data_IF_921089837706
#
_entry.id   IF_921089837706
#
_cell.length_a   1.000
_cell.length_b   1.000
_cell.length_c   1.000
_cell.angle_alpha   90.00
_cell.angle_beta   90.00
_cell.angle_gamma   90.00
#
_symmetry.space_group_name_H-M   'P 1'
#
loop_
_entity.id
_entity.type
_entity.pdbx_description
1 polymer ?
#
# COMPACT_ATOMS: atom_id res chain seq x y z
N UNK A 1 -36.80 -7.79 -0.23
CA UNK A 1 -35.26 -8.54 -1.18
C UNK A 1 -34.66 -7.10 -1.55
N UNK A 2 -33.11 -7.98 -1.36
CA UNK A 2 -32.11 -6.50 -1.50
C UNK A 2 -31.34 -7.25 -2.29
N UNK A 3 -31.01 -6.09 -3.12
CA UNK A 3 -29.96 -6.61 -4.70
C UNK A 3 -29.08 -5.24 -4.44
N UNK A 4 -27.74 -5.51 -4.98
CA UNK A 4 -27.18 -5.05 -5.69
C UNK A 4 -26.96 -4.46 -6.87
N UNK A 5 -26.96 -2.95 -7.63
CA UNK A 5 -27.34 -2.79 -8.62
C UNK A 5 -26.20 -1.38 -8.89
N UNK A 6 -25.12 -2.14 -10.09
CA UNK A 6 -24.50 -0.92 -10.41
C UNK A 6 -24.74 -0.13 -11.38
N UNK A 7 -25.06 1.27 -11.03
CA UNK A 7 -25.15 2.18 -12.12
C UNK A 7 -24.02 3.19 -12.74
N UNK A 8 -24.13 3.08 -14.60
CA UNK A 8 -23.37 3.95 -14.69
C UNK A 8 -23.43 5.42 -14.81
N UNK A 9 -23.00 6.29 -14.33
CA UNK A 9 -23.53 7.85 -14.91
C UNK A 9 -22.27 8.89 -15.26
N UNK A 10 -22.16 9.21 -16.16
CA UNK A 10 -21.64 9.97 -16.77
C UNK A 10 -20.29 8.85 -16.93
N UNK A 11 -18.99 9.53 -16.60
CA UNK A 11 -17.63 8.90 -16.37
C UNK A 11 -18.04 8.11 -14.74
N UNK A 12 -18.19 7.81 -13.72
CA UNK A 12 -18.70 7.38 -12.06
C UNK A 12 -19.64 6.39 -12.76
N UNK A 13 -18.95 5.04 -11.71
CA UNK A 13 -19.59 4.19 -11.43
C UNK A 13 -20.24 4.00 -10.07
N UNK A 14 -21.45 3.85 -9.70
CA UNK A 14 -22.26 4.07 -8.29
C UNK A 14 -22.73 2.24 -8.27
N UNK A 15 -22.59 2.17 -6.93
CA UNK A 15 -23.18 0.65 -6.17
C UNK A 15 -24.26 0.96 -5.55
N UNK A 16 -25.33 0.46 -5.67
CA UNK A 16 -26.44 0.98 -5.01
C UNK A 16 -26.94 -0.63 -4.44
N UNK A 17 -27.31 -0.42 -2.92
CA UNK A 17 -28.05 -1.29 -2.82
C UNK A 17 -29.49 -0.91 -2.45
N UNK A 18 -30.39 -1.86 -3.49
CA UNK A 18 -31.72 -1.35 -3.44
C UNK A 18 -32.27 -3.16 -2.41
N UNK A 19 -33.57 -1.86 -1.84
CA UNK A 19 -33.64 -2.68 -0.96
C UNK A 19 -35.15 -2.67 -1.20
N UNK A 20 -36.28 -3.44 -1.59
CA UNK A 20 -37.40 -3.84 -1.81
C UNK A 20 -38.62 -4.39 -0.48
N UNK A 21 -39.54 -3.85 -0.12
CA UNK A 21 -40.19 -3.82 1.19
C UNK A 21 -42.12 -4.07 0.73
N UNK A 22 -42.70 -4.98 0.39
CA UNK A 22 -44.48 -4.77 0.44
C UNK A 22 -45.11 -4.02 1.82
N UNK A 23 -45.45 -2.71 1.28
CA UNK A 23 -47.00 -2.23 2.30
C UNK A 23 -48.01 -3.50 2.07
N UNK A 24 -48.02 -4.06 3.11
CA UNK A 24 -49.39 -4.47 3.14
C UNK A 24 -50.27 -4.39 4.33
N UNK A 25 -51.65 -4.49 4.01
CA UNK A 25 -52.64 -4.47 5.07
C UNK A 25 -54.04 -5.48 5.01
N UNK A 26 -53.79 -6.33 6.14
CA UNK A 26 -54.99 -7.36 5.99
C UNK A 26 -54.59 -8.24 5.34
N UNK A 27 -53.85 -9.30 4.57
CA UNK A 27 -54.05 -9.91 3.24
C UNK A 27 -54.19 -9.15 1.77
N UNK A 28 -54.06 -7.85 1.67
CA UNK A 28 -53.88 -6.77 0.71
C UNK A 28 -52.53 -5.99 0.77
N UNK A 29 -51.82 -6.49 -0.76
CA UNK A 29 -50.62 -5.56 -1.08
C UNK A 29 -50.81 -4.21 -1.38
N UNK A 30 -50.74 -2.80 -0.48
CA UNK A 30 -51.77 -1.84 -0.88
C UNK A 30 -50.37 -1.03 -1.82
N UNK A 31 -48.73 -1.37 -1.74
CA UNK A 31 -47.81 -0.76 -2.41
C UNK A 31 -46.26 -1.30 -2.07
N UNK A 32 -45.81 -0.78 -2.71
CA UNK A 32 -43.96 -1.17 -2.71
C UNK A 32 -43.43 0.06 -2.35
N UNK A 33 -42.33 0.00 -0.60
CA UNK A 33 -41.23 0.60 -0.90
C UNK A 33 -39.97 0.15 -1.17
N UNK A 34 -39.35 1.37 -2.03
CA UNK A 34 -37.72 1.14 -2.67
C UNK A 34 -37.14 1.89 -2.01
N UNK A 35 -35.73 1.40 -1.21
CA UNK A 35 -34.81 2.55 -0.75
C UNK A 35 -33.57 1.86 -1.42
N UNK A 36 -32.91 3.04 -1.56
CA UNK A 36 -31.11 2.93 -2.87
C UNK A 36 -30.46 3.52 -1.82
N UNK A 37 -29.53 3.11 -1.25
CA UNK A 37 -28.46 3.11 -0.62
C UNK A 37 -27.17 3.29 -1.21
N UNK A 38 -26.80 3.99 -0.93
CA UNK A 38 -25.11 3.89 -2.13
C UNK A 38 -24.15 3.70 -1.24
N UNK A 39 -23.47 2.69 -1.66
CA UNK A 39 -22.39 1.84 -0.83
C UNK A 39 -21.06 1.93 -2.01
N UNK A 40 -21.25 2.69 -2.85
CA UNK A 40 -19.62 2.41 -3.12
C UNK A 40 -18.29 2.41 -2.38
N UNK A 41 -18.81 3.83 -1.77
CA UNK A 41 -16.90 4.29 -0.37
C UNK A 41 -17.46 2.57 0.33
N UNK A 42 -18.56 2.61 0.79
CA UNK A 42 -18.50 1.34 1.63
C UNK A 42 -17.85 -0.09 1.36
N UNK A 43 -18.06 -0.39 0.13
CA UNK A 43 -17.20 -1.53 -0.97
C UNK A 43 -16.14 -1.14 -1.17
N UNK A 44 -15.72 -0.16 -1.54
CA UNK A 44 -14.43 0.51 -1.95
C UNK A 44 -13.67 0.24 -0.44
N UNK A 45 -13.57 0.61 0.53
CA UNK A 45 -13.05 0.33 1.67
C UNK A 45 -13.18 -0.95 2.32
N UNK A 46 -13.84 -1.30 2.28
CA UNK A 46 -13.80 -3.04 2.24
C UNK A 46 -12.67 -3.58 1.20
N UNK A 47 -13.28 -3.70 0.13
CA UNK A 47 -12.03 -3.87 -0.47
C UNK A 47 -10.48 -3.59 -0.48
N UNK A 48 -10.14 -2.47 -0.05
CA UNK A 48 -8.77 -2.07 0.34
C UNK A 48 -8.73 -2.59 1.79
N UNK A 49 -9.67 -2.47 2.46
CA UNK A 49 -9.24 -3.45 4.26
C UNK A 49 -9.29 -4.89 3.64
N UNK A 50 -9.63 -5.72 2.70
CA UNK A 50 -9.15 -6.97 2.20
C UNK A 50 -8.02 -6.98 1.77
N UNK A 51 -7.84 -5.96 0.68
CA UNK A 51 -6.22 -6.03 -0.18
C UNK A 51 -5.34 -5.64 0.86
N UNK A 52 -5.42 -4.89 1.94
CA UNK A 52 -4.37 -4.25 2.31
C UNK A 52 -3.82 -6.14 3.13
N UNK A 53 -5.14 -6.86 4.52
CA UNK A 53 -4.62 -8.18 4.86
C UNK A 53 -4.00 -9.49 3.83
N UNK A 54 -4.43 -9.37 2.59
CA UNK A 54 -4.26 -10.11 1.55
C UNK A 54 -2.43 -9.90 1.14
N UNK A 55 -2.27 -8.45 1.27
CA UNK A 55 -1.07 -7.75 0.97
C UNK A 55 -0.33 -8.30 2.17
N UNK A 56 -0.46 -8.28 3.13
CA UNK A 56 0.37 -8.27 4.72
C UNK A 56 0.65 -9.76 4.70
N UNK A 57 -0.09 -10.59 4.56
CA UNK A 57 0.11 -12.32 4.20
C UNK A 57 1.15 -12.65 3.40
N UNK A 58 0.93 -11.79 2.18
CA UNK A 58 1.84 -12.37 1.08
C UNK A 58 3.26 -12.20 1.46
N UNK A 59 3.22 -10.72 1.95
CA UNK A 59 4.44 -10.26 2.78
C UNK A 59 5.24 -11.30 3.66
N UNK A 60 4.04 -12.52 4.53
CA UNK A 60 4.86 -12.64 5.32
C UNK A 60 5.18 -14.26 4.93
N UNK A 61 4.61 -14.66 3.83
CA UNK A 61 4.29 -16.00 3.06
C UNK A 61 5.79 -15.80 2.16
N UNK A 62 5.92 -14.98 1.55
CA UNK A 62 7.45 -14.34 0.93
C UNK A 62 8.97 -14.38 1.97
N UNK A 63 8.08 -13.62 3.22
CA UNK A 63 9.63 -13.56 3.98
C UNK A 63 9.94 -15.15 4.48
N UNK A 64 8.99 -15.70 4.85
CA UNK A 64 8.96 -16.89 5.30
C UNK A 64 10.44 -17.99 4.68
N UNK A 65 10.47 -18.40 3.30
CA UNK A 65 11.50 -18.63 2.69
C UNK A 65 12.50 -17.94 2.39
N UNK A 66 12.70 -16.96 2.92
CA UNK A 66 14.05 -16.13 2.48
C UNK A 66 14.80 -16.69 3.94
N UNK A 67 14.73 -16.63 5.21
CA UNK A 67 15.58 -16.93 6.00
C UNK A 67 15.78 -18.38 5.89
N UNK A 68 15.11 -19.60 5.60
CA UNK A 68 16.13 -21.02 5.31
C UNK A 68 16.78 -20.70 3.85
N UNK A 69 16.38 -19.92 2.86
CA UNK A 69 17.17 -19.73 1.72
C UNK A 69 19.30 -19.09 2.28
N UNK A 70 18.92 -17.96 3.06
CA UNK A 70 19.98 -17.40 3.53
C UNK A 70 20.90 -18.24 4.26
N UNK A 71 20.20 -18.69 5.37
CA UNK A 71 20.95 -19.92 6.22
C UNK A 71 21.79 -21.27 5.62
N UNK A 72 21.11 -21.64 4.41
CA UNK A 72 21.28 -22.50 3.60
C UNK A 72 22.64 -22.01 2.55
N UNK A 73 22.48 -20.82 2.39
CA UNK A 73 23.38 -20.28 1.27
C UNK A 73 24.93 -19.97 2.33
N UNK A 74 24.61 -19.06 3.56
CA UNK A 74 25.68 -19.05 4.38
C UNK A 74 26.33 -20.52 5.13
N UNK A 75 25.34 -21.32 5.32
CA UNK A 75 25.83 -22.92 5.52
C UNK A 75 26.83 -23.55 4.15
N UNK A 76 26.42 -23.88 3.08
CA UNK A 76 27.19 -23.92 1.63
C UNK A 76 28.26 -23.27 1.78
N UNK A 77 28.60 -22.13 1.99
CA UNK A 77 29.96 -21.28 2.75
C UNK A 77 30.43 -21.83 3.64
N UNK A 78 30.17 -22.30 4.57
CA UNK A 78 31.19 -22.59 5.90
C UNK A 78 31.59 -23.72 5.97
N UNK A 79 30.69 -24.63 5.02
CA UNK A 79 31.20 -26.22 4.59
C UNK A 79 31.93 -26.64 3.69
N UNK A 80 31.42 -25.86 2.63
CA UNK A 80 32.21 -26.27 1.78
C UNK A 80 33.53 -25.62 1.40
N UNK A 81 33.64 -24.39 1.65
CA UNK A 81 35.06 -23.11 1.23
C UNK A 81 36.39 -23.90 1.28
N UNK A 82 36.27 -24.94 2.27
CA UNK A 82 37.36 -25.42 2.53
C UNK A 82 37.45 -26.85 1.53
N UNK A 83 37.33 -27.31 0.83
CA UNK A 83 36.92 -28.34 -0.09
C UNK A 83 37.20 -28.00 -1.13
N UNK A 84 36.59 -26.86 -1.79
CA UNK A 84 36.63 -25.88 -3.01
C UNK A 84 38.07 -25.64 -3.57
N UNK A 85 38.90 -25.74 -4.63
CA UNK A 85 40.29 -25.88 -4.95
C UNK A 85 40.35 -24.41 -5.39
N UNK A 86 41.66 -23.90 -4.40
CA UNK A 86 41.94 -22.96 -4.53
C UNK A 86 41.84 -21.53 -5.66
N UNK A 87 41.74 -22.35 -7.06
CA UNK A 87 41.38 -21.38 -8.50
C UNK A 87 40.07 -20.78 -7.84
N UNK A 88 39.15 -21.66 -7.54
CA UNK A 88 37.80 -21.68 -7.53
C UNK A 88 37.30 -21.07 -6.15
N UNK A 89 37.41 -20.76 -5.54
CA UNK A 89 37.41 -20.64 -4.09
C UNK A 89 37.01 -19.39 -4.11
N UNK A 90 37.23 -18.42 -5.29
CA UNK A 90 36.33 -16.93 -4.88
C UNK A 90 35.49 -16.88 -5.73
N UNK A 91 35.07 -17.98 -7.02
CA UNK A 91 33.95 -18.33 -7.74
C UNK A 91 33.28 -18.45 -6.78
N UNK A 92 33.02 -19.46 -6.06
CA UNK A 92 32.27 -19.90 -5.15
C UNK A 92 31.58 -18.98 -3.85
N UNK A 93 33.04 -17.80 -3.64
CA UNK A 93 32.23 -17.31 -2.49
C UNK A 93 31.06 -16.04 -3.21
N UNK A 94 31.85 -15.83 -4.07
CA UNK A 94 31.09 -14.59 -4.86
C UNK A 94 29.61 -15.10 -5.19
N UNK A 95 29.63 -16.45 -5.33
CA UNK A 95 28.20 -17.04 -6.19
C UNK A 95 26.98 -17.25 -4.96
N UNK A 96 27.96 -17.49 -3.55
CA UNK A 96 27.27 -17.59 -2.07
C UNK A 96 26.77 -16.01 -1.82
N UNK A 97 28.05 -15.44 -1.64
CA UNK A 97 27.44 -13.79 -1.57
C UNK A 97 26.32 -13.42 -2.21
N UNK A 98 26.41 -13.68 -3.39
CA UNK A 98 25.36 -13.16 -4.26
C UNK A 98 23.89 -13.55 -3.97
N UNK A 99 23.78 -14.87 -3.77
CA UNK A 99 22.64 -15.77 -3.12
C UNK A 99 22.10 -14.84 -1.53
N UNK A 100 23.13 -14.50 -1.05
CA UNK A 100 22.59 -13.76 0.56
C UNK A 100 22.48 -12.15 0.40
N UNK A 101 23.00 -11.55 -0.52
CA UNK A 101 22.36 -10.50 -1.26
C UNK A 101 21.26 -10.31 -1.79
N UNK A 102 20.98 -10.99 -2.43
CA UNK A 102 19.78 -11.42 -3.36
C UNK A 102 18.44 -11.56 -2.55
N UNK A 103 18.92 -12.59 -1.59
CA UNK A 103 17.75 -12.88 -0.40
C UNK A 103 17.51 -11.60 0.17
N UNK A 104 18.45 -11.05 0.66
CA UNK A 104 18.45 -9.33 1.74
C UNK A 104 17.63 -8.45 0.50
N UNK A 105 17.92 -8.28 -0.45
CA UNK A 105 17.27 -7.44 -0.94
C UNK A 105 15.82 -7.60 -1.55
N UNK A 106 15.22 -8.95 -1.28
CA UNK A 106 13.71 -8.86 -1.47
C UNK A 106 13.53 -9.20 -0.45
N UNK A 107 14.14 -9.29 0.84
CA UNK A 107 13.44 -9.29 2.33
C UNK A 107 13.14 -7.58 2.35
N UNK A 108 13.79 -6.83 1.70
CA UNK A 108 13.74 -5.09 1.72
C UNK A 108 12.39 -4.94 1.05
N UNK A 109 12.34 -5.45 -0.11
CA UNK A 109 11.46 -4.67 -1.18
C UNK A 109 10.13 -5.16 -0.78
N UNK A 110 9.74 -6.74 0.12
CA UNK A 110 8.80 -7.40 0.61
C UNK A 110 8.30 -6.52 2.02
N UNK A 111 9.93 -5.99 2.99
CA UNK A 111 9.39 -5.32 4.07
C UNK A 111 9.09 -3.77 3.53
N UNK A 112 9.17 -3.17 2.42
CA UNK A 112 8.57 -1.61 1.77
C UNK A 112 6.74 -2.39 1.49
N UNK A 113 6.89 -3.22 0.70
CA UNK A 113 5.20 -3.69 0.00
C UNK A 113 4.75 -3.89 1.25
N UNK A 114 5.01 -4.59 2.43
CA UNK A 114 4.25 -4.77 3.81
C UNK A 114 4.04 -3.53 4.55
N UNK A 115 5.08 -2.20 4.26
CA UNK A 115 4.58 -1.32 4.77
C UNK A 115 3.77 -0.08 3.74
N UNK A 116 3.44 -0.50 2.71
CA UNK A 116 2.31 0.06 1.64
C UNK A 116 1.26 -0.71 1.48
N UNK A 117 0.96 -2.01 2.72
CA UNK A 117 -0.17 -2.64 2.93
C UNK A 117 -0.92 -2.11 4.58
N UNK A 118 0.24 -1.47 5.12
CA UNK A 118 -0.30 -0.70 6.37
C UNK A 118 -0.83 0.82 5.87
N UNK A 119 -1.60 0.67 5.21
CA UNK A 119 -2.41 2.29 4.89
C UNK A 119 -3.29 2.41 6.50
N UNK A 120 -2.44 2.84 7.55
CA UNK A 120 -3.43 3.27 8.69
C UNK A 120 -4.72 3.81 7.97
N UNK A 121 -5.69 4.14 8.56
CA UNK A 121 -6.88 5.00 8.47
C UNK A 121 -6.09 6.67 8.00
N UNK A 122 -6.34 7.21 7.09
CA UNK A 122 -6.10 8.41 6.91
C UNK A 122 -6.23 9.40 8.14
N UNK A 123 -5.23 10.04 9.01
CA UNK A 123 -6.07 11.01 9.44
C UNK A 123 -5.82 13.03 8.66
N UNK A 124 -7.12 12.96 9.00
CA UNK A 124 -7.39 13.87 8.24
C UNK A 124 -7.38 15.06 9.52
N UNK A 125 -6.82 15.92 8.62
CA UNK A 125 -6.12 17.20 9.56
C UNK A 125 -6.22 18.48 8.61
N UNK A 126 -6.26 20.04 8.94
CA UNK A 126 -6.20 21.35 8.51
C UNK A 126 -4.63 21.11 8.44
N UNK A 127 -3.79 21.08 7.11
CA UNK A 127 -2.69 21.10 7.27
C UNK A 127 -1.96 21.76 6.27
N UNK A 128 -1.45 22.82 6.69
CA UNK A 128 -0.88 24.29 6.06
C UNK A 128 0.26 23.46 4.51
N UNK A 129 -0.01 23.65 3.50
CA UNK A 129 0.52 22.93 2.35
C UNK A 129 1.49 23.82 2.51
N UNK A 130 2.07 24.65 2.27
CA UNK A 130 3.58 25.48 2.27
C UNK A 130 4.66 24.72 3.10
N UNK A 131 3.98 24.38 4.76
CA UNK A 131 5.12 23.29 5.37
C UNK A 131 5.28 22.05 4.76
N UNK A 132 4.47 21.23 4.06
CA UNK A 132 4.56 20.18 3.49
C UNK A 132 5.43 20.12 2.67
N UNK A 133 5.16 21.25 1.36
CA UNK A 133 6.01 21.66 -0.15
C UNK A 133 7.64 21.53 0.85
N UNK A 134 7.91 22.65 1.95
CA UNK A 134 8.87 22.40 2.36
C UNK A 134 9.76 21.64 3.06
N UNK A 135 8.84 20.50 3.79
CA UNK A 135 9.47 19.06 4.15
C UNK A 135 9.90 18.60 2.61
N UNK A 136 9.11 18.14 1.96
CA UNK A 136 9.81 17.49 0.58
C UNK A 136 10.49 17.81 0.12
N UNK A 137 10.91 19.61 -0.21
CA UNK A 137 11.63 20.35 -0.53
C UNK A 137 13.08 20.15 0.03
N UNK A 138 13.26 19.91 1.28
CA UNK A 138 13.99 19.81 1.98
C UNK A 138 14.69 18.45 2.25
N UNK A 139 13.76 17.30 1.88
CA UNK A 139 14.72 15.97 1.70
C UNK A 139 15.56 16.20 0.00
N UNK A 140 14.98 16.83 -0.98
CA UNK A 140 15.55 16.87 -2.25
C UNK A 140 16.84 17.88 -2.52
N UNK A 141 16.68 18.29 -1.33
CA UNK A 141 18.30 19.63 -0.85
C UNK A 141 19.04 19.04 -0.56
N UNK A 142 19.08 18.03 0.16
CA UNK A 142 19.74 17.06 1.38
C UNK A 142 20.35 15.88 0.16
N UNK A 143 19.36 15.75 -0.86
CA UNK A 143 19.88 14.77 -2.03
C UNK A 143 20.63 15.23 -3.44
N UNK A 144 20.60 16.51 -3.43
CA UNK A 144 21.11 17.00 -4.77
C UNK A 144 21.61 18.82 -4.61
N UNK A 145 23.03 18.64 -3.90
CA UNK A 145 23.65 19.67 -3.68
C UNK A 145 24.06 20.96 -4.16
N UNK A 146 23.96 20.08 -5.99
CA UNK A 146 24.58 20.91 -6.81
C UNK A 146 23.00 21.96 -7.30
N UNK A 147 21.90 21.43 -6.87
CA UNK A 147 20.33 22.47 -8.21
C UNK A 147 20.03 23.03 -6.83
N UNK A 148 19.86 24.00 -6.82
CA UNK A 148 19.46 25.38 -6.31
C UNK A 148 17.92 25.31 -6.48
N UNK A 149 16.82 25.09 -5.23
CA UNK A 149 15.42 24.93 -5.20
C UNK A 149 15.19 26.33 -4.86
N UNK A 150 14.01 26.54 -5.31
CA UNK A 150 13.34 28.01 -4.90
C UNK A 150 11.79 27.71 -4.72
N UNK A 151 11.41 28.28 -3.41
CA UNK A 151 9.87 28.23 -2.81
C UNK A 151 9.38 29.53 -2.58
N UNK A 152 8.53 29.95 -3.68
CA UNK A 152 7.67 31.04 -3.91
C UNK A 152 6.35 31.20 -3.57
N UNK A 153 6.28 31.04 -2.39
CA UNK A 153 4.73 30.94 -1.63
C UNK A 153 3.99 31.99 -2.13
N UNK A 154 2.53 32.29 -2.33
CA UNK A 154 1.44 33.30 -2.78
C UNK A 154 1.17 33.89 -1.37
N UNK A 155 1.23 35.42 -2.09
CA UNK A 155 0.98 36.83 -1.08
C UNK A 155 -0.34 36.63 -0.46
N UNK A 156 0.06 36.61 0.99
CA UNK A 156 -1.00 36.33 2.24
C UNK A 156 -1.02 34.96 2.83
N UNK A 157 0.16 34.04 2.49
CA UNK A 157 0.51 32.71 2.89
C UNK A 157 -0.31 31.57 2.03
N UNK A 158 -0.09 30.81 2.13
CA UNK A 158 -0.04 29.70 1.74
C UNK A 158 -0.96 29.03 1.79
N UNK A 159 -1.92 28.18 0.80
CA UNK A 159 -3.16 27.40 1.73
C UNK A 159 -3.06 25.95 2.51
N UNK A 160 -4.50 26.18 3.28
CA UNK A 160 -4.99 25.01 4.24
C UNK A 160 -5.49 24.35 3.47
N UNK A 161 -5.08 22.93 3.65
CA UNK A 161 -5.55 21.74 2.63
C UNK A 161 -5.88 20.67 3.78
N UNK A 162 -7.38 19.87 4.10
CA UNK A 162 -7.74 19.05 5.03
C UNK A 162 -7.35 17.92 4.02
N UNK A 163 -6.22 17.24 4.94
CA UNK A 163 -5.37 15.77 4.17
C UNK A 163 -4.75 15.40 5.47
N UNK A 164 -4.24 14.32 5.25
CA UNK A 164 -3.40 13.46 5.69
C UNK A 164 -2.23 13.96 5.62
N UNK A 165 -0.98 14.57 6.08
CA UNK A 165 -0.01 15.15 5.72
C UNK A 165 1.24 13.97 6.23
N UNK A 166 0.99 13.09 6.86
CA UNK A 166 2.09 12.31 6.62
C UNK A 166 2.15 11.01 5.18
N UNK A 167 1.00 11.21 4.82
CA UNK A 167 0.37 10.67 3.65
C UNK A 167 1.05 11.55 2.05
N UNK A 168 0.65 12.80 2.23
CA UNK A 168 0.62 13.59 1.23
C UNK A 168 2.38 13.96 0.58
N UNK A 169 2.94 13.86 1.95
CA UNK A 169 4.54 13.60 1.53
C UNK A 169 5.07 12.64 1.24
#
# INVERSE_FOLDING_TARGET
VAEQLTVHRDERAFTLLVRIAAQATVGTVRGYVLTFDDITDLLGAQRQAAWAEVAKRIAHEIKNPLTPIRLSAERLNRRFLKQIADDDKDTFGNAVDTIVRQVDTIGRLIGEFSNFARMPAPVMADEPVLELVRQSVFLQRAAWPGITFEIVPPPGGGPVMNCDGEKVM
#
